data_IF_790035215255
#
_entry.id   IF_790035215255
#
_cell.length_a   1.000
_cell.length_b   1.000
_cell.length_c   1.000
_cell.angle_alpha   90.00
_cell.angle_beta   90.00
_cell.angle_gamma   90.00
#
_symmetry.space_group_name_H-M   'P 1'
#
loop_
_entity.id
_entity.type
_entity.pdbx_description
1 polymer ?
#
# COMPACT_ATOMS: atom_id res chain seq x y z
N UNK A 1 -9.91 8.47 -5.01
CA UNK A 1 -9.83 9.92 -5.67
C UNK A 1 -9.17 10.03 -6.84
N UNK A 2 -8.22 9.44 -7.68
CA UNK A 2 -7.55 9.45 -9.01
C UNK A 2 -9.06 9.15 -10.17
N UNK A 3 -9.84 7.94 -10.14
CA UNK A 3 -10.71 7.67 -10.90
C UNK A 3 -11.74 8.87 -10.94
N UNK A 4 -12.37 9.04 -9.90
CA UNK A 4 -13.51 10.27 -10.33
C UNK A 4 -12.71 10.98 -10.56
N UNK A 5 -11.55 12.01 -10.35
CA UNK A 5 -11.22 13.28 -10.55
C UNK A 5 -11.00 13.18 -12.57
N UNK A 6 -10.46 12.04 -13.10
CA UNK A 6 -10.18 12.20 -14.63
C UNK A 6 -11.71 11.47 -14.87
N UNK A 7 -12.85 11.41 -14.43
CA UNK A 7 -14.09 11.38 -15.17
C UNK A 7 -14.89 12.59 -15.23
N UNK A 8 -14.84 13.08 -14.32
CA UNK A 8 -15.86 13.98 -13.88
C UNK A 8 -15.36 15.39 -15.06
N UNK A 9 -14.22 15.56 -16.04
CA UNK A 9 -14.28 16.18 -16.75
C UNK A 9 -15.43 16.18 -18.64
N UNK A 10 -15.16 14.96 -18.14
CA UNK A 10 -16.41 14.49 -19.28
C UNK A 10 -17.43 14.50 -18.97
N UNK A 11 -17.96 14.99 -18.09
CA UNK A 11 -19.41 15.33 -17.54
C UNK A 11 -19.85 16.73 -17.31
N UNK A 12 -18.44 17.59 -17.07
CA UNK A 12 -19.09 19.18 -17.19
C UNK A 12 -18.67 19.96 -17.69
N UNK A 13 -18.01 19.55 -19.09
CA UNK A 13 -17.18 20.65 -19.74
C UNK A 13 -16.25 21.25 -18.79
N UNK A 14 -16.02 21.21 -18.35
CA UNK A 14 -14.78 22.17 -17.15
C UNK A 14 -13.87 21.44 -16.73
N UNK A 15 -12.67 21.83 -17.30
CA UNK A 15 -11.61 21.17 -16.65
C UNK A 15 -10.80 21.43 -15.67
N UNK A 16 -11.14 21.38 -14.13
CA UNK A 16 -10.05 22.37 -13.16
C UNK A 16 -9.00 21.74 -13.34
N UNK A 17 -8.66 20.76 -13.62
CA UNK A 17 -7.16 19.92 -13.90
C UNK A 17 -5.99 21.06 -14.84
N UNK A 18 -6.88 21.58 -15.81
CA UNK A 18 -6.25 22.18 -17.08
C UNK A 18 -6.06 23.80 -16.29
N UNK A 19 -7.46 24.20 -16.05
CA UNK A 19 -7.66 25.74 -15.95
C UNK A 19 -7.03 25.81 -14.89
N UNK A 20 -6.60 25.35 -13.53
CA UNK A 20 -5.63 25.90 -12.21
C UNK A 20 -4.17 25.00 -11.98
N UNK A 21 -3.80 25.74 -12.19
CA UNK A 21 -2.10 25.55 -11.56
C UNK A 21 -2.48 24.91 -10.33
N UNK A 22 -2.95 25.72 -9.41
CA UNK A 22 -2.85 25.05 -8.14
C UNK A 22 -3.67 24.01 -7.45
N UNK A 23 -4.72 23.42 -8.68
CA UNK A 23 -5.70 22.31 -8.59
C UNK A 23 -4.62 21.47 -9.22
N UNK A 24 -4.02 21.61 -10.46
CA UNK A 24 -2.94 20.34 -10.53
C UNK A 24 -2.40 19.98 -9.67
N UNK A 25 -1.17 21.05 -9.04
CA UNK A 25 -0.54 20.87 -8.19
C UNK A 25 -0.58 20.08 -6.56
N UNK A 26 -1.94 20.40 -6.39
CA UNK A 26 -2.84 19.94 -4.53
C UNK A 26 -2.84 18.94 -5.43
N UNK A 27 -3.68 18.45 -6.55
CA UNK A 27 -4.11 16.73 -6.77
C UNK A 27 -2.89 16.14 -7.18
N UNK A 28 -1.92 16.28 -7.64
CA UNK A 28 -0.69 15.57 -7.85
C UNK A 28 -0.07 15.56 -6.39
N UNK A 29 -0.05 16.39 -5.47
CA UNK A 29 0.32 16.22 -4.26
C UNK A 29 -0.22 14.92 -3.56
N UNK A 30 -1.72 15.45 -3.53
CA UNK A 30 -2.57 14.50 -2.80
C UNK A 30 -2.39 12.90 -3.62
N UNK A 31 -2.17 12.72 -4.53
CA UNK A 31 -2.70 11.30 -5.14
C UNK A 31 -1.00 10.83 -4.70
N UNK A 32 0.14 11.83 -5.06
CA UNK A 32 1.16 10.90 -4.56
C UNK A 32 1.74 10.51 -2.69
N UNK A 33 1.13 11.16 -2.42
CA UNK A 33 0.84 11.10 -0.95
C UNK A 33 0.19 9.39 -0.30
N UNK A 34 -0.97 9.83 -0.60
CA UNK A 34 -1.62 8.75 -0.61
C UNK A 34 -1.04 7.26 -1.24
N UNK A 35 -0.60 7.15 -2.37
CA UNK A 35 -0.58 6.42 -2.64
C UNK A 35 0.80 5.45 -1.78
N UNK A 36 1.79 6.59 -1.55
CA UNK A 36 3.16 6.04 -0.99
C UNK A 36 2.70 5.73 0.62
N UNK A 37 1.75 6.65 1.17
CA UNK A 37 1.37 6.12 2.76
C UNK A 37 0.47 4.96 2.42
N UNK A 38 -0.16 4.69 1.47
CA UNK A 38 -1.22 2.78 1.33
C UNK A 38 0.42 2.36 1.60
N UNK A 39 1.22 2.09 0.95
CA UNK A 39 2.42 1.57 0.31
C UNK A 39 3.29 1.30 1.59
N UNK A 40 3.42 2.24 2.30
CA UNK A 40 4.27 2.80 3.74
C UNK A 40 3.15 1.70 4.63
N UNK A 41 1.92 2.08 4.91
CA UNK A 41 0.69 1.16 5.68
C UNK A 41 1.05 -0.76 5.84
N UNK A 42 1.41 -1.10 4.64
CA UNK A 42 0.93 -2.52 3.93
C UNK A 42 2.38 -2.55 4.29
N UNK A 43 3.99 -2.54 3.93
CA UNK A 43 5.07 -2.23 4.79
C UNK A 43 5.15 -2.30 6.71
N UNK A 44 4.77 -1.92 6.97
CA UNK A 44 4.22 -1.72 8.17
C UNK A 44 3.29 -3.18 8.78
N UNK A 45 2.04 -3.24 7.85
CA UNK A 45 1.62 -4.38 8.47
C UNK A 45 2.39 -5.79 8.24
N UNK A 46 3.44 -5.88 6.97
CA UNK A 46 3.83 -7.42 6.63
C UNK A 46 5.19 -7.48 7.79
N UNK A 47 5.89 -5.96 8.38
CA UNK A 47 6.97 -5.94 9.18
C UNK A 47 6.34 -6.91 10.60
N UNK A 48 5.15 -6.21 10.96
CA UNK A 48 4.39 -6.28 12.57
C UNK A 48 3.99 -8.20 12.29
N UNK A 49 3.45 -8.53 10.97
CA UNK A 49 2.94 -9.94 11.36
C UNK A 49 4.13 -10.78 10.85
N UNK A 50 5.16 -9.87 10.23
CA UNK A 50 6.66 -11.18 10.63
C UNK A 50 7.09 -11.43 12.28
N UNK A 51 6.74 -9.47 12.72
CA UNK A 51 7.28 -9.57 14.25
C UNK A 51 6.87 -10.54 15.16
N UNK A 52 5.09 -10.65 14.93
CA UNK A 52 4.36 -11.15 15.27
C UNK A 52 4.82 -13.08 15.22
N UNK A 53 5.26 -13.20 14.00
CA UNK A 53 5.39 -14.68 14.19
C UNK A 53 6.80 -14.70 14.04
N UNK A 54 7.94 -14.15 14.25
CA UNK A 54 9.63 -14.43 14.97
C UNK A 54 9.22 -15.35 16.20
N UNK A 55 9.85 -16.38 16.40
CA UNK A 55 10.73 -17.05 17.25
C UNK A 55 11.11 -16.74 18.64
N UNK A 56 11.84 -15.71 17.96
CA UNK A 56 12.39 -14.39 18.96
C UNK A 56 11.78 -13.48 19.92
N UNK A 57 11.50 -13.58 21.05
CA UNK A 57 11.20 -13.17 22.24
C UNK A 57 11.17 -11.84 22.00
N UNK A 58 12.20 -10.97 21.79
CA UNK A 58 12.44 -9.60 21.57
C UNK A 58 12.40 -8.77 20.28
N UNK A 59 12.24 -9.53 19.42
CA UNK A 59 11.28 -8.96 17.97
C UNK A 59 9.63 -9.05 18.54
N UNK A 60 9.44 -10.11 18.83
CA UNK A 60 7.86 -10.21 19.32
C UNK A 60 7.59 -9.19 20.23
N UNK A 61 8.09 -8.70 21.18
CA UNK A 61 7.78 -7.62 22.20
C UNK A 61 8.02 -6.31 21.19
N UNK A 62 8.51 -6.22 20.22
CA UNK A 62 8.49 -5.00 19.14
C UNK A 62 7.17 -4.76 18.43
N UNK A 63 6.02 -5.42 18.27
CA UNK A 63 5.02 -5.41 17.70
C UNK A 63 3.82 -5.25 19.19
N UNK A 64 4.09 -4.19 19.41
CA UNK A 64 3.95 -3.40 20.99
C UNK A 64 2.70 -2.19 20.31
N UNK A 65 1.74 -2.09 20.67
CA UNK A 65 0.43 -0.39 20.14
C UNK A 65 1.42 0.73 20.64
N UNK A 66 2.22 0.87 21.58
CA UNK A 66 2.70 1.97 21.54
C UNK A 66 4.20 2.26 20.16
N UNK A 67 4.62 0.86 19.99
CA UNK A 67 5.74 1.27 18.97
C UNK A 67 4.92 1.18 17.59
N UNK A 68 4.09 0.46 17.13
CA UNK A 68 3.14 0.93 15.90
C UNK A 68 2.49 2.33 16.07
N UNK A 69 2.12 2.81 16.58
CA UNK A 69 1.77 4.26 16.99
C UNK A 69 2.87 5.37 16.84
N UNK A 70 3.86 5.14 17.30
CA UNK A 70 5.10 5.98 16.99
C UNK A 70 5.67 5.67 15.89
N UNK A 71 5.63 4.62 15.20
CA UNK A 71 6.32 4.46 13.60
C UNK A 71 5.19 5.02 12.51
N UNK A 72 3.59 4.60 13.32
CA UNK A 72 2.76 5.13 12.12
C UNK A 72 3.14 6.35 11.92
N UNK A 73 2.77 7.35 13.12
CA UNK A 73 2.97 8.63 13.18
C UNK A 73 4.21 9.35 12.37
N UNK A 74 5.63 8.51 13.07
CA UNK A 74 6.91 9.30 12.31
C UNK A 74 6.85 8.86 10.65
N UNK A 75 6.23 7.57 10.33
CA UNK A 75 6.29 7.23 8.77
C UNK A 75 5.26 8.15 8.04
N UNK A 76 3.87 8.63 8.64
CA UNK A 76 3.30 9.35 8.20
C UNK A 76 3.52 10.55 7.78
N UNK A 77 4.56 11.17 9.09
CA UNK A 77 5.01 12.43 8.64
C UNK A 77 5.95 12.63 7.99
N UNK A 78 6.99 11.42 7.45
CA UNK A 78 8.17 11.25 6.42
C UNK A 78 6.91 10.90 5.11
N UNK A 79 5.92 10.62 5.24
CA UNK A 79 5.24 10.33 3.80
C UNK A 79 5.09 11.78 3.30
N UNK A 80 4.29 12.49 4.13
CA UNK A 80 3.87 14.02 4.07
C UNK A 80 5.29 15.05 3.22
N UNK A 81 6.36 14.97 4.21
CA UNK A 81 7.50 15.86 3.66
C UNK A 81 7.99 15.11 2.48
N UNK A 82 8.13 13.87 2.10
CA UNK A 82 8.24 13.05 0.91
C UNK A 82 7.87 13.33 -0.09
N UNK A 83 6.36 13.61 -0.16
CA UNK A 83 5.34 13.93 -1.37
C UNK A 83 5.58 15.35 -1.98
N UNK A 84 6.34 16.26 -1.03
CA UNK A 84 6.49 17.65 -1.29
C UNK A 84 6.95 18.36 -2.52
N UNK A 85 7.85 17.38 -3.03
CA UNK A 85 8.52 17.66 -4.72
C UNK A 85 7.40 17.87 -5.52
N UNK A 86 6.17 16.68 -5.41
CA UNK A 86 5.27 16.77 -6.55
C UNK A 86 4.73 18.42 -6.69
N UNK A 87 3.96 19.59 -6.10
CA UNK A 87 3.78 20.51 -6.44
C UNK A 87 4.74 21.24 -7.03
N UNK A 88 6.06 20.78 -6.90
CA UNK A 88 7.10 21.57 -7.67
C UNK A 88 7.71 21.74 -9.16
N UNK A 89 7.43 20.00 -9.28
CA UNK A 89 8.05 19.31 -10.36
C UNK A 89 7.05 19.50 -11.32
N UNK A 90 5.25 19.83 -11.39
CA UNK A 90 4.49 20.14 -12.08
C UNK A 90 4.20 21.24 -12.39
N UNK A 91 3.70 21.05 -13.92
CA UNK A 91 3.27 22.43 -14.66
C UNK A 91 1.85 21.90 -15.48
N UNK A 92 1.10 23.13 -16.11
CA UNK A 92 0.14 22.64 -16.70
C UNK A 92 1.02 23.15 -18.08
N UNK A 93 0.64 21.88 -19.47
CA UNK A 93 1.40 22.85 -20.78
C UNK A 93 0.35 22.07 -21.64
N UNK A 94 0.21 22.60 -22.46
CA UNK A 94 -0.66 21.78 -23.90
C UNK A 94 -1.87 21.11 -23.53
N UNK A 95 -2.43 21.90 -22.33
CA UNK A 95 -3.65 21.02 -21.84
C UNK A 95 -3.13 19.87 -21.06
N UNK A 96 -1.96 19.73 -20.52
CA UNK A 96 -2.02 18.59 -19.55
C UNK A 96 -1.18 18.79 -18.24
N UNK A 97 -1.33 18.37 -16.95
CA UNK A 97 -0.64 18.34 -15.83
C UNK A 97 0.17 17.44 -16.08
N UNK A 98 1.43 18.14 -15.98
CA UNK A 98 2.24 16.64 -16.27
C UNK A 98 4.11 17.53 -15.47
N UNK A 99 5.13 16.24 -15.10
CA UNK A 99 6.05 16.51 -15.07
C UNK A 99 6.85 17.25 -15.87
N UNK A 100 7.59 17.92 -15.18
CA UNK A 100 8.43 19.31 -16.19
C UNK A 100 9.19 18.67 -17.40
N UNK A 101 9.35 17.93 -18.49
CA UNK A 101 10.15 17.18 -19.25
C UNK A 101 11.08 17.56 -19.48
N UNK A 102 11.58 18.65 -19.15
CA UNK A 102 13.17 19.54 -20.03
C UNK A 102 13.94 19.64 -18.76
N UNK A 103 13.62 19.25 -17.96
CA UNK A 103 14.82 19.50 -16.58
C UNK A 103 15.17 17.65 -15.92
N UNK A 104 16.17 18.10 -15.60
CA UNK A 104 16.40 17.17 -14.20
C UNK A 104 15.40 16.18 -13.23
N UNK A 105 14.20 17.28 -12.98
CA UNK A 105 13.08 16.42 -12.44
C UNK A 105 12.82 15.28 -13.08
N UNK A 106 12.97 15.37 -14.45
CA UNK A 106 12.38 13.73 -15.06
C UNK A 106 13.27 12.55 -14.16
N UNK A 107 14.43 12.63 -14.44
CA UNK A 107 15.54 11.75 -14.20
C UNK A 107 15.15 11.70 -12.82
N UNK A 108 14.86 13.11 -11.32
CA UNK A 108 14.63 12.88 -9.64
C UNK A 108 13.21 12.16 -10.35
N UNK A 109 12.40 12.17 -10.68
CA UNK A 109 11.15 11.44 -10.57
C UNK A 109 10.95 10.56 -10.65
N UNK A 110 11.95 9.67 -12.14
CA UNK A 110 11.87 8.91 -12.10
C UNK A 110 12.77 7.47 -11.21
N UNK A 111 13.24 7.83 -10.46
CA UNK A 111 14.61 7.53 -9.35
C UNK A 111 13.27 7.16 -8.80
N UNK A 112 12.77 8.44 -7.92
CA UNK A 112 12.01 8.62 -6.94
C UNK A 112 10.89 7.52 -7.22
N UNK A 113 10.08 7.09 -8.64
CA UNK A 113 8.57 6.03 -8.59
C UNK A 113 9.35 4.61 -8.28
N UNK A 114 10.84 4.50 -8.97
CA UNK A 114 11.20 3.38 -8.68
C UNK A 114 12.19 3.03 -7.36
N UNK A 115 12.74 3.73 -6.09
CA UNK A 115 12.16 3.53 -5.24
C UNK A 115 11.42 3.53 -4.16
N UNK A 116 10.52 4.42 -4.60
CA UNK A 116 8.66 3.78 -3.56
C UNK A 116 8.04 3.34 -4.07
N UNK A 117 8.52 2.53 -5.12
CA UNK A 117 7.33 1.06 -5.37
C UNK A 117 8.66 -0.07 -5.43
N UNK A 118 9.65 -0.03 -5.92
CA UNK A 118 10.47 -1.15 -5.25
C UNK A 118 10.93 -1.11 -3.71
N UNK A 119 11.26 -0.35 -3.43
CA UNK A 119 11.69 -1.19 -1.88
C UNK A 119 10.39 -1.29 -1.07
N UNK A 120 8.88 -0.83 -1.09
CA UNK A 120 8.16 -1.53 -0.83
C UNK A 120 7.77 -3.40 -1.38
N UNK A 121 7.88 -3.25 -2.83
CA UNK A 121 7.95 -4.86 -3.09
C UNK A 121 8.99 -5.83 -2.49
N UNK A 122 10.28 -4.92 -2.31
CA UNK A 122 11.30 -6.24 -1.54
C UNK A 122 10.95 -6.64 -0.43
N UNK A 123 10.66 -5.38 0.58
CA UNK A 123 10.55 -5.64 1.96
C UNK A 123 9.24 -6.57 2.25
N UNK A 124 8.44 -6.59 1.59
CA UNK A 124 7.43 -7.22 1.06
C UNK A 124 7.42 -8.72 1.44
N UNK A 125 7.86 -8.80 -0.16
CA UNK A 125 8.55 -10.31 0.12
C UNK A 125 9.34 -10.97 0.54
N UNK A 126 10.32 -9.94 1.29
CA UNK A 126 11.25 -10.55 2.80
C UNK A 126 10.33 -10.70 4.03
N UNK A 127 9.29 -9.94 4.05
CA UNK A 127 8.41 -10.43 5.26
C UNK A 127 7.23 -11.45 5.26
N UNK A 128 7.41 -11.40 3.66
CA UNK A 128 6.26 -13.11 3.67
C UNK A 128 7.18 -14.19 3.71
N UNK A 129 8.39 -14.18 2.99
CA UNK A 129 9.31 -14.98 2.97
C UNK A 129 9.11 -15.61 4.30
N UNK A 130 10.07 -14.59 5.22
CA UNK A 130 10.26 -15.08 6.54
C UNK A 130 9.23 -15.31 7.36
N UNK A 131 7.72 -15.00 7.31
CA UNK A 131 6.53 -14.92 7.81
C UNK A 131 6.44 -16.98 7.24
N UNK A 132 6.45 -17.56 6.35
CA UNK A 132 6.20 -18.56 5.94
C UNK A 132 7.46 -19.52 6.47
N UNK A 133 8.66 -19.34 6.56
CA UNK A 133 9.23 -19.68 7.56
C UNK A 133 9.23 -20.24 8.99
N UNK A 134 8.84 -19.21 9.73
CA UNK A 134 8.36 -19.23 10.82
C UNK A 134 7.29 -19.81 11.03
N UNK A 135 6.00 -19.87 10.33
CA UNK A 135 5.35 -20.55 10.11
C UNK A 135 4.99 -22.07 10.16
N UNK A 136 6.27 -22.49 9.16
CA UNK A 136 6.84 -23.88 8.66
C UNK A 136 7.86 -24.61 10.14
N UNK A 137 8.36 -23.63 10.56
CA UNK A 137 9.09 -24.03 11.67
C UNK A 137 8.62 -24.75 12.63
N UNK A 138 7.91 -23.82 13.06
CA UNK A 138 6.76 -23.81 14.02
C UNK A 138 5.77 -25.00 14.02
N UNK A 139 5.06 -25.43 13.33
CA UNK A 139 4.60 -26.50 12.38
C UNK A 139 5.15 -27.87 12.97
N UNK A 140 6.62 -27.68 12.36
CA UNK A 140 7.32 -29.22 12.35
C UNK A 140 8.17 -29.14 14.08
N UNK A 141 8.20 -28.12 15.15
CA UNK A 141 8.33 -28.24 16.43
C UNK A 141 7.08 -28.72 17.24
N UNK A 142 5.35 -28.65 16.66
CA UNK A 142 4.38 -28.97 17.40
C UNK A 142 3.88 -30.51 16.71
N UNK A 143 4.71 -30.86 16.28
CA UNK A 143 4.70 -32.52 15.74
C UNK A 143 5.69 -32.79 15.73
N UNK A 144 6.27 -33.09 16.73
CA UNK A 144 7.01 -34.67 17.81
C UNK A 144 6.80 -35.75 17.13
N UNK A 145 7.52 -36.57 15.85
CA UNK A 145 7.66 -37.94 15.94
C UNK A 145 6.83 -38.71 16.95
N UNK A 146 5.65 -39.57 17.21
CA UNK A 146 5.31 -40.50 17.68
C UNK A 146 6.76 -41.11 18.14
N UNK A 147 6.29 -40.56 19.74
CA UNK A 147 7.70 -40.93 20.71
C UNK A 147 6.42 -41.24 22.04
N UNK A 148 5.94 -42.47 22.12
CA UNK A 148 5.74 -43.05 23.01
C UNK A 148 6.69 -42.09 24.39
N UNK A 149 6.14 -42.17 25.57
CA UNK A 149 6.46 -42.09 26.89
C UNK A 149 5.36 -41.11 27.64
N UNK A 150 4.69 -42.09 28.55
CA UNK A 150 4.61 -41.47 29.92
C UNK A 150 5.12 -40.73 30.72
N UNK A 151 4.03 -39.20 30.95
CA UNK A 151 4.70 -38.20 31.93
C UNK A 151 4.02 -37.01 32.26
N UNK A 152 2.98 -36.92 32.90
CA UNK A 152 2.41 -35.91 33.20
C UNK A 152 2.82 -34.37 33.59
N UNK A 153 3.34 -33.89 32.30
CA UNK A 153 3.82 -32.35 31.89
C UNK A 153 3.06 -32.01 30.42
N UNK A 154 1.83 -31.05 31.46
CA UNK A 154 1.00 -30.41 30.76
C UNK A 154 1.75 -29.18 29.84
N UNK A 155 2.21 -29.85 28.45
CA UNK A 155 2.66 -29.09 27.63
C UNK A 155 1.93 -27.71 26.89
N UNK A 156 1.52 -26.80 27.42
CA UNK A 156 0.80 -25.40 27.01
C UNK A 156 0.88 -25.15 25.68
N UNK A 157 0.83 -26.12 24.74
CA UNK A 157 0.51 -25.89 23.60
C UNK A 157 -0.08 -24.42 23.36
N UNK A 158 1.09 -23.46 23.31
CA UNK A 158 0.48 -22.07 22.42
C UNK A 158 -0.09 -22.31 21.02
N UNK A 159 -1.00 -21.96 21.16
CA UNK A 159 -2.20 -22.47 20.02
C UNK A 159 -1.98 -20.57 19.52
N UNK A 160 -1.63 -20.52 18.39
CA UNK A 160 -1.73 -19.29 17.86
C UNK A 160 -3.20 -19.18 17.67
N UNK A 161 -3.72 -18.13 18.02
CA UNK A 161 -5.14 -18.07 18.13
C UNK A 161 -5.46 -17.79 16.72
N UNK A 162 -6.63 -18.11 16.31
CA UNK A 162 -7.35 -18.39 15.22
C UNK A 162 -7.35 -17.00 14.30
N UNK A 163 -7.82 -16.20 14.97
CA UNK A 163 -7.62 -14.30 14.54
C UNK A 163 -6.12 -14.27 13.57
N UNK A 164 -5.24 -14.46 14.40
CA UNK A 164 -3.49 -14.19 13.76
C UNK A 164 -3.85 -14.91 12.35
N UNK A 165 -3.79 -15.82 12.92
CA UNK A 165 -3.87 -17.10 11.04
C UNK A 165 -4.47 -16.25 10.29
N UNK A 166 -5.35 -16.01 10.67
CA UNK A 166 -6.47 -14.84 9.01
C UNK A 166 -6.04 -13.74 8.79
N UNK A 167 -5.27 -12.85 10.02
CA UNK A 167 -4.40 -11.37 9.62
C UNK A 167 -3.02 -12.18 8.61
N UNK A 168 -2.63 -13.26 9.19
CA UNK A 168 -1.50 -13.38 8.66
C UNK A 168 -1.86 -13.78 6.89
N UNK A 169 -2.45 -14.84 6.43
CA UNK A 169 -3.24 -15.20 5.21
C UNK A 169 -3.69 -13.42 4.51
N UNK A 170 -4.21 -12.73 5.23
CA UNK A 170 -4.94 -11.64 4.37
C UNK A 170 -3.68 -10.88 3.99
N UNK A 171 -2.34 -10.62 4.85
CA UNK A 171 -1.31 -9.57 4.67
C UNK A 171 -0.59 -10.92 3.55
N UNK A 172 -0.21 -12.08 3.78
CA UNK A 172 -0.07 -13.09 2.37
C UNK A 172 -0.82 -12.43 1.14
N UNK A 173 -2.21 -12.79 0.99
CA UNK A 173 -3.09 -12.61 -0.38
C UNK A 173 -2.39 -10.86 -0.73
N UNK A 174 -2.75 -10.09 -0.09
CA UNK A 174 -2.60 -8.64 -0.14
C UNK A 174 -0.89 -8.09 -0.88
N UNK A 175 -0.08 -9.12 -0.11
CA UNK A 175 1.63 -8.67 -0.66
C UNK A 175 1.01 -9.15 -1.72
N UNK A 176 0.64 -10.50 -2.76
CA UNK A 176 1.06 -10.88 -3.46
C UNK A 176 -0.31 -9.97 -4.57
N UNK A 177 -1.53 -9.75 -4.53
CA UNK A 177 -1.61 -8.84 -4.89
C UNK A 177 -1.14 -7.97 -5.18
N UNK A 178 -0.58 -7.14 -4.40
CA UNK A 178 0.73 -5.74 -4.45
C UNK A 178 1.23 -6.04 -5.86
N UNK A 179 2.28 -7.08 -5.20
CA UNK A 179 3.37 -7.37 -6.56
C UNK A 179 2.58 -7.58 -8.10
N UNK A 180 1.60 -8.15 -7.98
CA UNK A 180 0.75 -8.52 -9.44
C UNK A 180 -0.05 -7.04 -9.77
N UNK A 181 -0.27 -6.58 -9.41
CA UNK A 181 -0.43 -5.29 -9.83
C UNK A 181 0.21 -4.06 -9.89
N UNK A 182 0.99 -4.08 -9.31
CA UNK A 182 2.53 -3.10 -9.80
C UNK A 182 3.57 -3.59 -10.51
N UNK A 183 3.39 -4.92 -10.59
CA UNK A 183 4.92 -5.43 -11.48
C UNK A 183 4.91 -4.61 -13.18
N UNK A 184 3.74 -4.30 -13.97
CA UNK A 184 3.33 -3.53 -15.21
C UNK A 184 4.30 -1.88 -14.72
N UNK A 185 3.78 -1.61 -13.29
CA UNK A 185 4.63 -0.04 -13.43
C UNK A 185 5.93 -0.36 -13.19
N UNK A 186 6.43 -0.76 -12.39
CA UNK A 186 8.05 -1.20 -12.32
C UNK A 186 8.53 -1.57 -13.28
N UNK A 187 8.34 -2.54 -14.35
CA UNK A 187 8.68 -2.65 -15.11
C UNK A 187 8.45 -1.23 -16.87
N UNK A 188 7.63 -0.72 -16.52
CA UNK A 188 7.63 0.42 -17.60
C UNK A 188 8.57 1.49 -16.75
N UNK A 189 8.52 1.70 -15.87
CA UNK A 189 9.57 2.41 -15.13
C UNK A 189 11.05 2.16 -15.11
N UNK A 190 11.41 1.02 -14.92
CA UNK A 190 12.72 0.57 -15.77
C UNK A 190 12.70 1.03 -16.87
N UNK A 191 11.90 0.51 -17.60
CA UNK A 191 12.13 0.98 -19.29
C UNK A 191 12.24 2.35 -19.68
N UNK A 192 11.60 3.59 -19.14
CA UNK A 192 11.57 4.58 -19.08
C UNK A 192 12.45 5.25 -18.54
N UNK A 193 13.15 5.05 -17.70
CA UNK A 193 15.04 5.19 -17.11
C UNK A 193 16.12 4.40 -17.80
N UNK A 194 15.90 3.36 -18.62
CA UNK A 194 16.75 3.09 -19.19
C UNK A 194 16.78 3.64 -20.82
N UNK A 195 15.83 4.35 -20.88
CA UNK A 195 15.80 4.89 -22.12
C UNK A 195 15.71 6.53 -22.54
N UNK A 196 15.90 7.20 -21.27
CA UNK A 196 15.55 8.32 -21.33
C UNK A 196 16.75 9.08 -21.87
N UNK A 197 17.96 8.55 -22.17
CA UNK A 197 19.06 9.03 -22.97
C UNK A 197 18.80 8.70 -24.80
N UNK A 198 17.76 8.96 -25.19
CA UNK A 198 17.25 8.06 -26.63
C UNK A 198 16.79 9.24 -27.03
N UNK A 199 16.49 9.62 -28.09
CA UNK A 199 15.49 10.12 -28.91
C UNK A 199 14.25 9.77 -29.56
N UNK A 200 13.31 9.90 -28.85
CA UNK A 200 11.80 9.34 -28.89
C UNK A 200 11.18 10.02 -30.01
N UNK A 201 10.69 9.07 -30.96
CA UNK A 201 9.90 9.34 -32.40
C UNK A 201 8.30 10.03 -31.50
N UNK A 202 7.84 11.00 -32.65
CA UNK A 202 6.36 10.89 -32.04
C UNK A 202 5.61 9.82 -31.44
N UNK A 203 5.54 8.98 -32.50
CA UNK A 203 4.78 7.89 -31.96
C UNK A 203 5.07 7.11 -31.22
N UNK A 204 6.20 7.20 -31.30
CA UNK A 204 6.97 5.92 -29.84
C UNK A 204 6.48 6.86 -28.03
N UNK A 205 6.32 8.53 -28.22
CA UNK A 205 6.15 8.79 -27.18
C UNK A 205 4.21 8.48 -27.03
N UNK A 206 3.73 8.39 -28.03
CA UNK A 206 2.25 8.67 -27.68
C UNK A 206 2.22 6.66 -27.69
N UNK A 207 2.87 6.09 -27.77
CA UNK A 207 2.70 4.38 -27.78
C UNK A 207 3.48 4.26 -25.49
N UNK A 208 3.84 4.75 -25.40
CA UNK A 208 4.87 4.93 -24.78
C UNK A 208 3.76 5.43 -23.20
N UNK A 209 3.08 6.28 -23.77
CA UNK A 209 2.23 7.21 -22.58
C UNK A 209 1.03 6.39 -22.84
N UNK A 210 0.70 5.21 -23.99
CA UNK A 210 -0.61 4.45 -24.05
C UNK A 210 0.04 2.98 -22.29
N UNK A 211 1.05 2.76 -22.97
CA UNK A 211 1.54 2.05 -21.83
C UNK A 211 1.55 2.59 -20.72
N UNK A 212 2.48 3.20 -20.39
CA UNK A 212 2.01 4.12 -19.09
C UNK A 212 0.86 4.33 -18.40
N UNK A 213 -0.53 4.60 -19.06
CA UNK A 213 -1.65 4.81 -18.90
C UNK A 213 -2.51 3.48 -18.38
N UNK A 214 -1.65 2.51 -19.56
CA UNK A 214 -2.61 1.32 -18.52
C UNK A 214 -1.71 0.41 -17.56
N UNK A 215 -0.32 0.97 -17.23
CA UNK A 215 0.42 0.45 -16.10
C UNK A 215 -0.20 0.93 -15.18
N UNK A 216 -0.37 2.21 -14.95
CA UNK A 216 -0.46 3.08 -13.65
C UNK A 216 -1.50 2.87 -12.97
N UNK A 217 -3.23 2.18 -14.49
CA UNK A 217 -4.63 1.92 -13.82
C UNK A 217 -4.90 0.89 -12.44
N UNK A 218 -3.61 -0.44 -12.91
CA UNK A 218 -3.66 -0.90 -11.46
C UNK A 218 -3.44 -0.48 -10.19
N UNK A 219 -2.54 0.33 -10.22
CA UNK A 219 -2.10 0.96 -8.79
C UNK A 219 -3.31 1.58 -8.41
N UNK A 220 -4.07 2.17 -9.14
CA UNK A 220 -5.18 2.85 -8.24
C UNK A 220 -6.20 1.76 -8.16
N UNK A 221 -6.90 0.69 -8.70
CA UNK A 221 -7.86 -0.32 -8.32
C UNK A 221 -7.25 -0.98 -7.36
N UNK A 222 -5.69 -1.38 -6.93
CA UNK A 222 -5.30 -1.32 -5.88
C UNK A 222 -5.67 -0.74 -4.59
N UNK A 223 -5.50 0.48 -4.58
CA UNK A 223 -5.94 1.20 -3.02
C UNK A 223 -7.50 0.70 -2.89
N UNK A 224 -8.16 0.67 -3.85
CA UNK A 224 -9.78 0.29 -3.82
C UNK A 224 -9.96 -1.39 -2.75
N UNK A 225 -9.10 -2.14 -3.91
CA UNK A 225 -9.06 -3.62 -3.30
C UNK A 225 -8.82 -4.07 -2.23
N UNK A 226 -7.40 -3.03 -1.72
CA UNK A 226 -7.35 -3.21 -0.26
C UNK A 226 -8.20 -3.17 1.26
N UNK A 227 -8.87 -1.95 0.63
CA UNK A 227 -10.26 -1.58 1.47
C UNK A 227 -11.58 -2.82 1.81
N UNK A 228 -11.36 -2.83 0.18
CA UNK A 228 -12.26 -3.97 0.30
C UNK A 228 -12.08 -5.85 0.97
N UNK A 229 -11.15 -6.29 0.51
CA UNK A 229 -9.93 -6.73 1.36
C UNK A 229 -10.42 -7.00 2.82
N UNK A 230 -9.65 -5.83 3.33
CA UNK A 230 -9.98 -6.14 4.69
C UNK A 230 -11.51 -5.84 5.54
N UNK A 231 -12.19 -5.29 4.95
CA UNK A 231 -13.79 -5.14 5.37
C UNK A 231 -13.76 -6.63 4.69
N UNK A 232 -14.38 -7.53 3.93
CA UNK A 232 -14.47 -8.51 3.44
C UNK A 232 -14.08 -9.80 4.31
N UNK A 233 -12.18 -9.73 4.17
CA UNK A 233 -11.29 -11.04 4.78
C UNK A 233 -11.70 -11.06 6.61
N UNK A 234 -11.72 -9.82 7.13
CA UNK A 234 -11.77 -9.55 8.59
C UNK A 234 -13.01 -9.70 9.05
N UNK A 235 -13.33 -10.61 9.74
CA UNK A 235 -14.78 -10.83 10.44
C UNK A 235 -14.60 -10.14 11.93
N UNK A 236 -13.24 -9.54 12.38
CA UNK A 236 -13.03 -8.66 13.59
C UNK A 236 -13.47 -7.30 12.72
N UNK A 237 -13.03 -7.14 11.80
CA UNK A 237 -13.37 -5.72 11.07
C UNK A 237 -14.87 -5.60 10.99
N UNK A 238 -15.45 -6.43 10.11
CA UNK A 238 -16.65 -6.36 10.08
C UNK A 238 -17.49 -5.84 11.36
N UNK A 239 -17.47 -6.60 12.77
CA UNK A 239 -18.07 -6.91 13.63
C UNK A 239 -17.57 -5.05 14.16
N UNK A 240 -16.44 -4.38 14.09
CA UNK A 240 -16.00 -3.41 14.44
C UNK A 240 -16.44 -2.22 13.55
N UNK A 241 -16.75 -2.26 12.56
CA UNK A 241 -16.93 -1.51 11.63
C UNK A 241 -18.69 -1.28 11.68
N UNK A 242 -19.57 -2.40 11.87
CA UNK A 242 -20.91 -2.50 12.15
C UNK A 242 -21.27 -1.68 13.55
N UNK A 243 -20.39 -2.23 14.43
CA UNK A 243 -20.72 -1.67 15.94
C UNK A 243 -20.60 -0.42 16.28
N UNK A 244 -19.66 0.57 15.26
CA UNK A 244 -19.33 1.68 14.69
C UNK A 244 -20.69 2.31 14.22
N UNK A 245 -20.78 1.71 13.26
CA UNK A 245 -22.25 2.61 12.32
C UNK A 245 -23.42 1.97 13.43
N UNK A 246 -23.98 1.77 14.16
CA UNK A 246 -24.74 1.06 15.00
C UNK A 246 -24.92 2.39 15.63
N UNK A 247 -23.17 2.71 16.69
CA UNK A 247 -23.42 3.70 17.86
C UNK A 247 -23.64 4.94 16.81
N UNK A 248 -22.95 5.07 15.79
CA UNK A 248 -23.19 6.49 15.01
C UNK A 248 -24.81 6.51 15.00
N UNK A 249 -25.36 5.94 14.02
CA UNK A 249 -27.20 5.25 14.10
C UNK A 249 -27.92 6.00 15.22
N UNK A 250 -27.40 5.46 16.44
CA UNK A 250 -28.32 5.54 18.11
C UNK A 250 -28.06 6.84 18.09
N UNK A 251 -26.75 7.22 18.08
CA UNK A 251 -26.64 9.13 18.34
C UNK A 251 -27.42 9.94 17.19
N UNK A 252 -27.20 9.64 16.22
CA UNK A 252 -28.27 10.73 15.24
C UNK A 252 -29.39 10.62 15.30
N UNK A 253 -29.97 9.16 16.12
CA UNK A 253 -31.61 8.75 16.13
C UNK A 253 -31.94 9.61 17.76
N UNK A 254 -30.66 9.68 18.64
CA UNK A 254 -31.10 10.14 19.77
C UNK A 254 -30.90 11.86 20.07
N UNK A 255 -30.35 12.35 18.48
CA UNK A 255 -30.22 14.08 18.62
C UNK A 255 -31.55 14.18 17.61
N UNK A 256 -32.37 13.49 16.89
CA UNK A 256 -33.75 13.64 15.77
C UNK A 256 -34.44 13.56 16.73
N UNK A 257 -34.53 12.59 18.14
CA UNK A 257 -35.73 12.41 19.44
C UNK A 257 -36.03 13.39 20.05
N UNK A 258 -34.98 14.59 20.16
CA UNK A 258 -34.52 15.98 20.98
C UNK A 258 -35.61 16.86 20.36
#
# INVERSE_FOLDING_TARGET
MGGITRSLPYLTNFNLEITSLIFCKCRIYFVHFSLILGRYFICLISIDRWMVTSSNQSIRRMSSSKFARYITTVGTCFCLIFSIHAPIGFEIKNNRCYAYLATSYEVFYGIYNLIAVGIPIILMILCSTLIMVNIHQRQNRIYPSNSLITGSHEVTIVSTPHNNMQLIRLVLIQSLTFLVLNISVVAYTIYDFATISITKSSNRQIIEAFIYAVSIHPNYIFCSITFLTYTLASSMFRKEFIFIGRRLYNNALRQCGQ
#
